data_IF_001986150412
#
_entry.id   IF_001986150412
#
_cell.length_a   1.000
_cell.length_b   1.000
_cell.length_c   1.000
_cell.angle_alpha   90.00
_cell.angle_beta   90.00
_cell.angle_gamma   90.00
#
_symmetry.space_group_name_H-M   'P 1'
#
loop_
_entity.id
_entity.type
_entity.pdbx_description
1 polymer ?
#
# COMPACT_ATOMS: atom_id res chain seq x y z
N UNK A 1 -3.02 2.78 15.89
CA UNK A 1 -3.49 1.45 15.49
C UNK A 1 -2.43 1.38 14.49
N UNK A 2 -1.62 0.21 14.62
CA UNK A 2 -0.82 0.27 12.85
C UNK A 2 -1.47 -0.79 12.63
N UNK A 3 -2.10 0.08 10.88
CA UNK A 3 -2.59 -0.97 10.62
C UNK A 3 -1.56 -1.55 9.26
N UNK A 4 -1.95 -3.18 9.18
CA UNK A 4 -1.34 -3.95 8.24
C UNK A 4 -1.47 -3.25 6.86
N UNK A 5 -1.09 -3.47 5.82
CA UNK A 5 -0.86 -2.95 4.37
C UNK A 5 -2.66 -3.88 3.97
N UNK A 6 -3.33 -4.56 4.23
CA UNK A 6 -4.58 -4.61 3.73
C UNK A 6 -5.44 -3.54 3.69
N UNK A 7 -5.14 -2.32 3.59
CA UNK A 7 -5.85 -1.36 3.90
C UNK A 7 -5.71 -0.74 1.74
N UNK A 8 -5.65 -1.94 0.63
CA UNK A 8 -4.94 -1.73 -0.08
C UNK A 8 -6.81 -2.11 -1.06
N UNK A 9 -8.05 -2.08 -0.62
CA UNK A 9 -9.05 -2.80 -0.73
C UNK A 9 -9.95 -1.47 -2.02
N UNK A 10 -8.84 -0.90 -2.54
CA UNK A 10 -9.58 -0.59 -3.72
C UNK A 10 -8.63 -0.88 -5.17
N UNK A 11 -7.12 -1.04 -4.48
CA UNK A 11 -5.93 -0.85 -5.74
C UNK A 11 -5.15 -2.79 -6.11
N UNK A 12 -6.23 -3.80 -5.18
CA UNK A 12 -5.75 -5.14 -5.56
C UNK A 12 -6.72 -6.01 -4.90
N UNK A 13 -7.62 -6.77 -5.85
CA UNK A 13 -8.60 -7.43 -5.25
C UNK A 13 -8.38 -8.45 -4.05
N UNK A 14 -6.93 -8.90 -3.65
CA UNK A 14 -6.67 -9.75 -2.22
C UNK A 14 -5.54 -9.31 -1.77
N UNK A 15 -5.61 -9.60 -0.54
CA UNK A 15 -4.44 -9.18 0.70
C UNK A 15 -3.14 -10.33 0.19
N UNK A 16 -3.61 -11.34 -0.72
CA UNK A 16 -2.36 -12.12 -1.05
C UNK A 16 -1.94 -10.89 -2.22
N UNK A 17 -2.81 -11.32 -3.15
CA UNK A 17 -2.13 -10.02 -4.37
C UNK A 17 -1.18 -8.98 -3.82
N UNK A 18 -1.77 -8.11 -2.69
CA UNK A 18 -0.79 -6.80 -2.42
C UNK A 18 0.58 -7.23 -1.65
N UNK A 19 0.62 -8.83 -1.11
CA UNK A 19 1.83 -8.94 -0.61
C UNK A 19 2.59 -9.34 -1.77
N UNK A 20 2.63 -10.00 -2.56
CA UNK A 20 3.34 -10.32 -4.03
C UNK A 20 3.65 -8.68 -4.77
N UNK A 21 2.70 -8.04 -4.89
CA UNK A 21 2.78 -6.63 -5.26
C UNK A 21 4.02 -5.96 -4.37
N UNK A 22 4.12 -5.76 -3.30
CA UNK A 22 5.42 -5.83 -2.83
C UNK A 22 6.41 -5.66 -2.59
N UNK A 23 6.39 -7.46 -2.59
CA UNK A 23 7.52 -8.55 -2.53
C UNK A 23 8.46 -7.67 -4.04
N UNK A 24 7.33 -8.09 -5.04
CA UNK A 24 7.67 -7.58 -6.32
C UNK A 24 8.20 -6.12 -6.42
N UNK A 25 8.60 -5.25 -5.65
CA UNK A 25 9.21 -3.73 -5.12
C UNK A 25 8.19 -3.24 -6.28
N UNK A 26 6.74 -3.89 -6.69
CA UNK A 26 6.06 -2.93 -7.82
C UNK A 26 5.01 -1.58 -6.65
N UNK A 27 5.32 -1.76 -5.52
CA UNK A 27 4.70 -0.80 -4.39
C UNK A 27 5.14 0.41 -4.00
N UNK A 28 4.73 1.76 -4.22
CA UNK A 28 5.16 2.57 -3.33
C UNK A 28 4.33 3.64 -2.64
N UNK A 29 5.03 4.03 -1.36
CA UNK A 29 4.09 4.50 -0.17
C UNK A 29 4.76 5.78 0.29
N UNK A 30 3.93 6.84 -0.17
CA UNK A 30 4.66 8.03 0.36
C UNK A 30 6.08 8.46 -0.12
N UNK A 31 6.22 8.07 -1.42
CA UNK A 31 7.48 8.20 -2.17
C UNK A 31 8.32 7.54 -2.09
N UNK A 32 8.17 5.94 -0.68
CA UNK A 32 8.90 5.01 -0.63
C UNK A 32 8.49 3.94 -1.15
N UNK A 33 9.59 3.16 -1.43
CA UNK A 33 9.08 1.83 -2.28
C UNK A 33 8.95 0.66 -0.75
N UNK A 34 7.82 0.16 -0.90
CA UNK A 34 7.40 -0.76 0.17
C UNK A 34 8.20 -2.24 -0.13
N UNK A 35 9.05 -2.26 0.32
CA UNK A 35 9.73 -3.51 0.25
C UNK A 35 9.53 -5.22 1.54
N UNK A 36 8.64 -4.47 2.61
CA UNK A 36 8.17 -5.36 3.45
C UNK A 36 6.79 -5.21 3.13
N UNK A 37 5.89 -6.69 3.40
CA UNK A 37 4.61 -6.88 3.11
C UNK A 37 3.80 -6.97 4.49
N UNK A 38 4.79 -6.75 5.34
CA UNK A 38 4.43 -6.96 6.94
C UNK A 38 5.14 -5.47 7.61
N UNK A 39 5.34 -4.53 7.15
CA UNK A 39 5.37 -3.56 7.54
C UNK A 39 4.77 -2.55 7.85
N UNK A 40 4.37 -2.41 9.39
CA UNK A 40 3.47 -1.75 9.87
C UNK A 40 3.61 0.03 9.25
N UNK A 41 2.37 0.51 8.51
CA UNK A 41 2.90 1.76 7.80
C UNK A 41 1.28 2.64 8.70
N UNK A 42 2.03 3.60 9.68
CA UNK A 42 0.85 4.38 9.86
C UNK A 42 -0.13 5.13 9.22
N UNK A 43 -1.08 5.13 8.50
CA UNK A 43 -2.07 5.78 7.81
C UNK A 43 -1.82 7.51 8.27
N UNK A 44 -1.83 8.04 6.92
CA UNK A 44 -1.57 9.27 7.44
C UNK A 44 -2.61 10.25 6.28
N UNK A 45 -3.52 11.18 6.68
CA UNK A 45 -4.42 11.58 6.21
C UNK A 45 -3.39 12.27 4.54
N UNK A 46 -4.12 11.70 3.63
CA UNK A 46 -3.66 12.16 2.60
C UNK A 46 -2.45 11.15 1.89
N UNK A 47 -1.85 10.06 2.71
CA UNK A 47 -0.79 9.71 2.00
C UNK A 47 -1.04 8.54 0.72
N UNK A 48 -0.02 9.15 -0.81
CA UNK A 48 -0.55 8.40 -1.84
C UNK A 48 0.35 7.30 -1.28
N UNK A 49 -0.43 6.18 -2.19
CA UNK A 49 -0.20 4.57 -2.83
C UNK A 49 0.13 4.56 -3.67
N UNK A 50 0.94 3.75 -4.49
CA UNK A 50 1.21 3.70 -5.79
C UNK A 50 1.44 2.53 -5.91
N UNK A 51 0.73 1.53 -6.58
CA UNK A 51 0.95 0.39 -7.33
C UNK A 51 0.91 0.07 -8.83
N UNK A 52 2.13 -0.07 -8.79
CA UNK A 52 3.12 -0.35 -10.47
C UNK A 52 2.95 0.95 -11.05
N UNK A 53 2.70 1.18 -11.94
CA UNK A 53 2.79 1.99 -13.10
C UNK A 53 1.37 2.89 -13.34
N UNK A 54 0.38 2.27 -12.63
CA UNK A 54 -0.75 2.64 -13.30
C UNK A 54 -2.19 2.95 -12.58
N UNK A 55 -1.79 2.54 -11.02
CA UNK A 55 -2.98 2.26 -9.71
C UNK A 55 -2.25 2.91 -8.90
N UNK A 56 -3.19 4.16 -8.99
CA UNK A 56 -2.89 4.95 -7.82
C UNK A 56 -4.31 5.31 -6.77
N UNK A 57 -3.44 5.24 -5.47
CA UNK A 57 -5.00 5.68 -4.39
C UNK A 57 -4.42 6.77 -3.56
N UNK A 58 -4.99 7.83 -3.09
CA UNK A 58 -5.17 8.31 -1.61
C UNK A 58 -5.49 8.13 -1.14
N UNK A 59 -4.99 7.54 0.27
CA UNK A 59 -5.27 7.33 1.48
C UNK A 59 -6.11 8.49 2.61
N UNK A 60 -7.40 8.49 2.81
CA UNK A 60 -8.71 9.26 3.35
C UNK A 60 -8.33 8.92 5.28
N UNK A 61 -7.94 8.67 5.94
CA UNK A 61 -7.84 8.64 7.54
C UNK A 61 -9.10 9.69 7.87
N UNK A 62 -10.01 8.93 8.59
CA UNK A 62 -11.31 9.19 9.08
C UNK A 62 -11.20 8.81 10.39
#
# INVERSE_FOLDING_TARGET
MATNIQFYYHLVETGGEAKRMVSQGAVTIAGNKASDPNAQISPIDGMVIQVGKRRFAKLKVK
#
